data_IF_592477237144
#
_entry.id   IF_592477237144
#
_cell.length_a   1.000
_cell.length_b   1.000
_cell.length_c   1.000
_cell.angle_alpha   90.00
_cell.angle_beta   90.00
_cell.angle_gamma   90.00
#
_symmetry.space_group_name_H-M   'P 1'
#
loop_
_entity.id
_entity.type
_entity.pdbx_description
1 polymer ?
#
# COMPACT_ATOMS: atom_id res chain seq x y z
N UNK A 1 -32.44 -66.46 -15.45
CA UNK A 1 -32.33 -65.52 -16.74
C UNK A 1 -32.90 -63.79 -16.52
N UNK A 2 -32.23 -63.12 -15.87
CA UNK A 2 -32.00 -61.77 -16.84
C UNK A 2 -31.15 -61.13 -15.73
N UNK A 3 -29.70 -60.95 -16.87
CA UNK A 3 -29.09 -60.14 -16.29
C UNK A 3 -29.15 -58.36 -15.92
N UNK A 4 -28.80 -58.31 -15.22
CA UNK A 4 -28.94 -56.53 -14.48
C UNK A 4 -27.24 -56.10 -15.28
N UNK A 5 -27.36 -54.71 -15.39
CA UNK A 5 -26.11 -53.99 -16.16
C UNK A 5 -26.70 -52.94 -14.78
N UNK A 6 -25.49 -52.56 -14.31
CA UNK A 6 -25.30 -51.78 -13.69
C UNK A 6 -24.65 -50.61 -14.19
N UNK A 7 -24.70 -49.35 -13.75
CA UNK A 7 -24.37 -48.28 -14.69
C UNK A 7 -23.27 -47.57 -13.92
N UNK A 8 -22.17 -47.19 -14.62
CA UNK A 8 -20.82 -46.58 -14.09
C UNK A 8 -21.23 -45.13 -13.87
N UNK A 9 -20.59 -45.29 -12.85
CA UNK A 9 -20.46 -43.55 -12.09
C UNK A 9 -18.91 -42.93 -12.71
N UNK A 10 -19.90 -41.93 -13.62
CA UNK A 10 -18.55 -40.76 -13.70
C UNK A 10 -18.21 -40.27 -12.20
N UNK A 11 -17.02 -40.24 -11.64
CA UNK A 11 -16.23 -39.38 -10.68
C UNK A 11 -15.97 -37.80 -11.53
N UNK A 12 -17.08 -37.20 -11.34
CA UNK A 12 -16.54 -35.59 -11.70
C UNK A 12 -15.51 -35.13 -11.02
N UNK A 13 -14.06 -34.80 -11.11
CA UNK A 13 -13.00 -33.99 -10.79
C UNK A 13 -13.35 -32.96 -10.30
N UNK A 14 -12.74 -32.18 -9.15
CA UNK A 14 -12.86 -31.08 -8.74
C UNK A 14 -12.69 -29.80 -10.02
N UNK A 15 -13.43 -28.83 -10.75
CA UNK A 15 -12.61 -28.28 -11.56
C UNK A 15 -12.17 -27.10 -10.78
N UNK A 16 -11.13 -26.73 -11.19
CA UNK A 16 -10.42 -26.07 -10.61
C UNK A 16 -10.45 -24.73 -10.91
N UNK A 17 -11.34 -24.08 -9.98
CA UNK A 17 -11.84 -22.33 -10.49
C UNK A 17 -10.60 -21.77 -10.79
N UNK A 18 -10.12 -21.40 -11.71
CA UNK A 18 -9.25 -20.14 -11.99
C UNK A 18 -9.61 -19.08 -10.81
N UNK A 19 -9.10 -18.57 -10.01
CA UNK A 19 -9.35 -17.32 -8.95
C UNK A 19 -8.73 -16.27 -10.24
N UNK A 20 -9.70 -15.72 -10.58
CA UNK A 20 -9.79 -14.57 -11.11
C UNK A 20 -8.43 -13.66 -10.25
N UNK A 21 -7.90 -12.54 -11.02
CA UNK A 21 -6.66 -11.92 -10.29
C UNK A 21 -8.01 -10.71 -9.82
N UNK A 22 -7.65 -10.12 -8.37
CA UNK A 22 -8.70 -9.40 -8.03
C UNK A 22 -8.26 -7.74 -8.28
N UNK A 23 -7.31 -7.75 -8.99
CA UNK A 23 -6.93 -6.40 -9.30
C UNK A 23 -6.81 -6.07 -10.94
N UNK A 24 -6.69 -7.00 -11.91
CA UNK A 24 -6.97 -7.52 -13.21
C UNK A 24 -8.58 -7.68 -13.88
N UNK A 25 -9.06 -6.47 -13.66
CA UNK A 25 -9.99 -6.73 -14.83
C UNK A 25 -9.39 -5.59 -16.27
N UNK A 26 -9.04 -5.99 -17.53
CA UNK A 26 -7.98 -5.47 -18.40
C UNK A 26 -8.58 -4.46 -19.01
N UNK A 27 -7.86 -3.32 -18.01
CA UNK A 27 -8.12 -1.72 -18.85
C UNK A 27 -8.71 -0.86 -17.28
N UNK A 28 -8.99 -1.37 -16.56
CA UNK A 28 -9.48 -0.83 -15.20
C UNK A 28 -8.00 -0.35 -14.23
N UNK A 29 -7.84 0.91 -14.19
CA UNK A 29 -6.71 1.01 -12.99
C UNK A 29 -6.94 1.19 -11.70
N UNK A 30 -6.34 0.72 -10.55
CA UNK A 30 -7.45 0.71 -9.46
C UNK A 30 -7.22 1.67 -8.89
N UNK A 31 -8.64 2.15 -8.08
CA UNK A 31 -8.86 3.46 -7.50
C UNK A 31 -8.28 3.42 -6.44
N UNK A 32 -7.31 4.67 -6.52
CA UNK A 32 -6.65 5.33 -5.17
C UNK A 32 -7.71 6.56 -4.93
N UNK A 33 -8.36 7.06 -3.60
CA UNK A 33 -9.21 7.51 -2.71
C UNK A 33 -8.85 8.02 -1.37
N UNK A 34 -8.80 9.02 -0.84
CA UNK A 34 -8.84 9.50 1.25
C UNK A 34 -9.85 8.23 1.85
N UNK A 35 -9.77 7.59 2.53
CA UNK A 35 -10.38 7.13 3.79
C UNK A 35 -11.24 7.99 4.12
N UNK A 36 -12.42 7.70 3.84
CA UNK A 36 -13.55 8.34 4.70
C UNK A 36 -14.57 7.89 5.74
N UNK A 37 -14.15 6.25 5.26
CA UNK A 37 -15.57 5.44 6.30
C UNK A 37 -14.47 4.76 7.11
N UNK A 38 -14.47 5.29 8.80
CA UNK A 38 -14.17 4.45 9.42
C UNK A 38 -14.22 3.02 9.46
N UNK A 39 -15.27 2.02 8.71
CA UNK A 39 -15.25 0.72 8.32
C UNK A 39 -14.44 0.27 7.58
N UNK A 40 -13.74 1.00 6.77
CA UNK A 40 -12.34 0.65 5.94
C UNK A 40 -11.00 0.53 6.86
N UNK A 41 -10.76 0.78 8.40
CA UNK A 41 -9.98 0.77 9.03
C UNK A 41 -9.74 -1.33 9.25
N UNK A 42 -10.51 -1.92 9.68
CA UNK A 42 -10.54 -3.24 9.48
C UNK A 42 -10.03 -3.68 8.51
N UNK A 43 -9.90 -3.12 7.13
CA UNK A 43 -8.92 -3.48 5.64
C UNK A 43 -7.58 -2.98 6.27
N UNK A 44 -7.31 -1.80 6.57
CA UNK A 44 -5.94 -1.46 6.86
C UNK A 44 -5.32 -1.80 7.59
N UNK A 45 -6.02 -2.57 9.07
CA UNK A 45 -5.02 -2.80 9.87
C UNK A 45 -5.02 -4.53 9.70
N UNK A 46 -5.59 -4.94 8.32
CA UNK A 46 -5.35 -6.89 8.01
C UNK A 46 -4.00 -5.92 7.29
N UNK A 47 -3.83 -5.25 6.59
CA UNK A 47 -2.99 -4.92 5.26
C UNK A 47 -1.41 -4.89 6.62
N UNK A 48 -2.16 -3.96 7.77
CA UNK A 48 -0.91 -3.93 8.58
C UNK A 48 -0.46 -5.13 9.24
N UNK A 49 -1.27 -5.61 9.80
CA UNK A 49 -0.50 -6.88 10.45
C UNK A 49 -0.04 -7.71 9.50
N UNK A 50 -0.09 -7.91 8.17
CA UNK A 50 0.85 -8.90 7.03
C UNK A 50 2.03 -8.08 6.27
N UNK A 51 2.11 -6.84 7.19
CA UNK A 51 3.16 -6.17 6.65
C UNK A 51 4.29 -5.35 7.33
N UNK A 52 3.70 -5.70 8.78
CA UNK A 52 4.66 -5.13 9.99
C UNK A 52 5.12 -5.97 11.12
N UNK A 53 5.88 -5.84 11.62
CA UNK A 53 6.20 -6.26 12.63
C UNK A 53 5.61 -6.27 13.90
N UNK A 54 5.03 -4.68 13.95
CA UNK A 54 4.72 -4.10 15.20
C UNK A 54 3.29 -2.69 14.38
N UNK A 55 2.61 -4.16 14.20
CA UNK A 55 1.52 -3.02 13.42
C UNK A 55 0.92 -1.84 14.33
N UNK A 56 0.64 -0.62 13.66
CA UNK A 56 -0.51 0.19 14.53
C UNK A 56 -1.47 -0.26 15.23
N UNK A 57 -1.94 0.10 15.97
CA UNK A 57 -3.08 -0.18 16.48
C UNK A 57 -4.42 0.52 16.04
N UNK A 58 -5.69 0.06 16.20
CA UNK A 58 -7.21 0.64 15.72
C UNK A 58 -7.27 2.27 16.44
N UNK A 59 -6.30 2.30 17.48
CA UNK A 59 -6.92 3.19 18.72
C UNK A 59 -5.54 4.77 18.16
N UNK A 60 -4.00 3.72 17.58
CA UNK A 60 -3.29 4.94 16.78
C UNK A 60 -3.92 5.86 15.52
N UNK A 61 -4.79 4.55 14.55
CA UNK A 61 -5.20 4.93 13.40
C UNK A 61 -6.63 5.94 13.69
N UNK A 62 -7.31 5.55 14.85
CA UNK A 62 -8.29 6.87 14.78
C UNK A 62 -7.92 7.98 15.64
N UNK A 63 -6.46 7.95 16.63
CA UNK A 63 -5.98 9.26 17.05
C UNK A 63 -5.71 9.98 15.84
N UNK A 64 -5.05 9.48 14.56
CA UNK A 64 -4.55 10.02 13.24
C UNK A 64 -5.28 10.74 12.12
N UNK A 65 -7.08 10.02 12.36
CA UNK A 65 -8.17 10.12 11.93
C UNK A 65 -8.84 11.73 12.70
N UNK A 66 -8.57 11.66 13.61
CA UNK A 66 -9.12 12.38 14.77
C UNK A 66 -8.47 14.29 14.47
N UNK A 67 -7.44 14.00 13.59
CA UNK A 67 -6.86 15.54 13.23
C UNK A 67 -6.43 15.45 11.79
N UNK A 68 -7.55 15.40 10.84
CA UNK A 68 -8.00 15.65 9.47
C UNK A 68 -7.48 17.18 8.66
N UNK A 69 -6.98 17.91 9.43
CA UNK A 69 -6.35 18.92 9.21
C UNK A 69 -4.74 18.76 8.65
N UNK A 70 -4.11 17.59 9.06
CA UNK A 70 -3.04 17.06 8.95
C UNK A 70 -2.74 15.71 8.62
N UNK A 71 -3.58 14.49 8.95
CA UNK A 71 -3.45 13.41 8.48
C UNK A 71 -4.30 13.12 7.22
N UNK A 72 -3.79 12.07 6.10
CA UNK A 72 -4.96 12.15 5.12
C UNK A 72 -4.17 10.49 5.41
N UNK A 73 -4.88 9.62 4.96
CA UNK A 73 -4.76 8.34 4.57
C UNK A 73 -5.85 8.11 3.24
N UNK A 74 -4.82 7.48 2.53
CA UNK A 74 -5.24 7.20 1.00
C UNK A 74 -5.00 5.78 0.49
N UNK A 75 -5.62 4.62 0.31
CA UNK A 75 -6.32 3.23 0.22
C UNK A 75 -6.36 3.09 -1.49
N UNK A 76 -5.76 2.37 -1.67
CA UNK A 76 -6.00 1.89 -3.12
C UNK A 76 -6.82 -0.13 -2.34
N UNK A 77 -7.68 0.65 -3.45
CA UNK A 77 -8.58 -0.75 -3.54
C UNK A 77 -8.06 -2.08 -4.88
N UNK A 78 -9.28 -3.02 -4.67
CA UNK A 78 -9.17 -4.28 -5.62
C UNK A 78 -11.05 -4.02 -6.31
N UNK A 79 -10.92 -4.55 -7.13
CA UNK A 79 -12.34 -4.74 -8.00
C UNK A 79 -13.72 -4.44 -7.06
N UNK A 80 -13.56 -5.69 -6.03
CA UNK A 80 -14.47 -6.00 -5.25
C UNK A 80 -14.44 -5.00 -4.19
N UNK A 81 -13.49 -4.18 -4.40
CA UNK A 81 -13.57 -2.61 -2.98
C UNK A 81 -13.14 -3.53 -1.83
N UNK A 82 -12.21 -4.41 -1.57
CA UNK A 82 -11.69 -4.62 -0.52
C UNK A 82 -10.21 -3.59 -0.85
N UNK A 83 -9.68 -3.47 0.71
CA UNK A 83 -8.18 -2.77 0.77
C UNK A 83 -7.29 -3.28 0.61
N UNK A 84 -6.47 -3.48 -0.62
CA UNK A 84 -5.20 -3.62 -1.32
C UNK A 84 -3.88 -3.46 -0.42
N UNK A 85 -3.89 -1.97 -0.24
CA UNK A 85 -3.09 -1.14 0.71
C UNK A 85 -3.68 0.24 0.55
N UNK A 86 -2.68 0.52 1.91
CA UNK A 86 -2.50 2.03 1.87
C UNK A 86 -1.28 2.90 2.51
N UNK A 87 -1.63 4.19 2.49
CA UNK A 87 -0.84 5.18 2.73
C UNK A 87 -0.66 6.14 3.54
N UNK A 88 -0.37 6.14 4.80
CA UNK A 88 -0.59 7.24 5.87
C UNK A 88 0.35 8.06 5.51
N UNK A 89 -0.32 9.50 5.81
CA UNK A 89 0.64 10.73 5.81
C UNK A 89 0.18 11.67 6.54
N UNK A 90 1.14 12.79 6.79
CA UNK A 90 1.05 14.03 7.16
C UNK A 90 1.07 15.31 6.11
N UNK A 91 0.31 15.94 6.08
CA UNK A 91 0.08 16.82 5.31
C UNK A 91 0.57 18.26 6.31
N UNK A 92 1.92 18.39 6.81
CA UNK A 92 2.77 19.98 6.96
C UNK A 92 2.93 21.21 6.10
N UNK A 93 2.38 20.93 5.31
CA UNK A 93 2.83 22.29 4.29
C UNK A 93 3.65 23.48 4.26
N UNK A 94 4.32 23.25 3.77
CA UNK A 94 5.21 23.02 2.16
C UNK A 94 5.57 21.46 2.43
N UNK A 95 5.72 20.45 3.14
CA UNK A 95 6.21 19.60 3.43
C UNK A 95 5.20 18.06 3.77
N UNK A 96 5.35 16.94 2.97
CA UNK A 96 4.35 15.75 3.49
C UNK A 96 5.19 14.77 3.90
N UNK A 97 4.83 13.89 4.72
CA UNK A 97 5.47 12.75 5.51
C UNK A 97 4.70 11.42 5.22
N UNK A 98 5.12 10.98 4.75
CA UNK A 98 5.11 9.48 4.53
C UNK A 98 5.05 8.61 5.54
N UNK A 99 3.83 8.23 6.31
CA UNK A 99 4.27 7.52 8.06
C UNK A 99 4.09 6.12 7.76
N UNK A 100 3.61 5.42 6.70
CA UNK A 100 3.24 4.36 6.44
C UNK A 100 2.66 4.12 5.42
N UNK A 101 3.35 3.13 4.03
CA UNK A 101 3.37 2.27 2.99
C UNK A 101 2.88 0.91 3.01
N UNK A 102 2.11 0.03 2.67
CA UNK A 102 1.65 -0.80 2.73
C UNK A 102 0.82 -1.12 1.77
N UNK A 103 1.44 -2.83 1.21
CA UNK A 103 0.40 -3.40 0.03
C UNK A 103 0.19 -5.25 0.61
N UNK A 104 -0.64 -5.46 0.40
CA UNK A 104 -1.48 -7.07 0.75
C UNK A 104 -0.24 -7.72 -0.08
N UNK A 105 0.28 -8.81 0.70
CA UNK A 105 1.63 -10.01 0.43
C UNK A 105 1.51 -10.37 -0.70
N UNK A 106 0.10 -10.79 -1.18
CA UNK A 106 0.13 -11.23 -2.77
C UNK A 106 -0.26 -10.49 -3.89
N UNK A 107 -0.90 -9.22 -3.29
CA UNK A 107 -0.73 -8.10 -4.33
C UNK A 107 0.47 -7.49 -4.44
N UNK A 108 2.15 -7.64 -3.87
CA UNK A 108 3.04 -6.85 -3.66
C UNK A 108 3.66 -6.96 -5.62
N UNK A 109 4.39 -6.45 -5.90
CA UNK A 109 4.93 -6.64 -6.94
C UNK A 109 4.52 -6.25 -8.57
N UNK A 110 3.32 -6.28 -8.35
CA UNK A 110 2.48 -5.09 -9.21
C UNK A 110 2.12 -4.25 -9.52
N UNK A 111 3.00 -3.02 -8.82
CA UNK A 111 2.92 -2.15 -9.56
C UNK A 111 2.24 -0.78 -8.16
N UNK A 112 2.01 -1.98 -7.39
CA UNK A 112 0.55 -0.97 -6.40
C UNK A 112 1.30 0.16 -5.90
N UNK A 113 1.97 -0.57 -4.92
CA UNK A 113 2.92 1.06 -4.02
C UNK A 113 3.39 1.43 -4.76
N UNK A 114 3.88 1.80 -6.12
CA UNK A 114 4.39 3.11 -7.01
C UNK A 114 3.34 3.79 -7.31
N UNK A 115 1.84 3.33 -7.85
CA UNK A 115 0.91 3.73 -8.33
C UNK A 115 0.22 4.59 -6.92
N UNK A 116 0.04 4.00 -5.86
CA UNK A 116 -0.46 4.66 -4.51
C UNK A 116 0.36 5.61 -4.16
N UNK A 117 1.27 5.61 -3.83
CA UNK A 117 2.41 6.82 -3.32
C UNK A 117 2.43 7.76 -4.23
N UNK A 118 2.51 7.44 -6.06
CA UNK A 118 2.77 8.29 -7.04
C UNK A 118 1.39 9.60 -6.77
N UNK A 119 0.03 9.24 -6.47
CA UNK A 119 -1.31 9.57 -6.72
C UNK A 119 -0.93 10.27 -5.45
N UNK A 120 -0.79 10.04 -4.45
CA UNK A 120 -0.23 10.62 -3.10
C UNK A 120 0.53 11.51 -3.12
N UNK A 121 1.84 11.90 -3.89
CA UNK A 121 2.31 13.14 -4.50
C UNK A 121 2.28 14.02 -4.99
N UNK A 122 1.36 13.36 -6.03
CA UNK A 122 0.54 14.36 -6.83
C UNK A 122 -0.91 15.11 -5.99
N UNK A 123 -1.39 14.33 -5.34
CA UNK A 123 -2.03 15.19 -4.34
C UNK A 123 -1.26 16.51 -3.50
N UNK A 124 -0.26 15.76 -3.37
CA UNK A 124 0.58 17.12 -2.39
C UNK A 124 0.61 17.67 -2.89
N UNK A 125 1.22 18.17 -4.51
CA UNK A 125 1.49 19.25 -5.18
C UNK A 125 0.40 19.94 -5.70
N UNK A 126 -0.99 19.34 -5.65
CA UNK A 126 -2.19 20.17 -6.19
C UNK A 126 -2.58 20.93 -4.61
N UNK A 127 -2.23 20.62 -3.82
CA UNK A 127 -2.40 21.25 -2.18
C UNK A 127 -1.10 22.07 -1.75
N UNK A 128 -0.32 22.27 -2.57
CA UNK A 128 0.85 22.94 -2.57
C UNK A 128 2.04 22.72 -1.86
N UNK A 129 1.89 21.25 -1.84
CA UNK A 129 3.53 20.67 -1.15
C UNK A 129 4.60 20.79 -1.81
N UNK A 130 5.39 21.23 -1.37
CA UNK A 130 6.93 21.80 -2.18
C UNK A 130 7.97 20.71 -2.45
N UNK A 131 7.88 19.56 -0.63
CA UNK A 131 8.81 18.05 -0.63
C UNK A 131 8.15 17.51 0.35
N UNK A 132 8.67 15.98 0.25
CA UNK A 132 8.12 15.01 0.84
C UNK A 132 9.63 14.07 1.15
N UNK A 133 8.98 13.80 2.55
CA UNK A 133 10.18 13.00 3.69
C UNK A 133 9.18 11.31 4.59
N UNK A 134 10.34 10.81 4.71
CA UNK A 134 10.06 9.30 5.16
C UNK A 134 11.17 8.95 5.50
N UNK A 135 10.94 7.62 6.81
CA UNK A 135 12.03 6.81 7.45
C UNK A 135 11.88 5.41 6.77
N UNK A 136 13.04 4.57 6.57
CA UNK A 136 12.68 3.64 5.64
C UNK A 136 13.80 2.84 6.30
N UNK A 137 13.52 1.25 7.31
CA UNK A 137 14.24 0.85 7.52
C UNK A 137 15.90 0.51 6.64
N UNK A 138 17.23 0.77 6.86
CA UNK A 138 18.45 0.14 5.75
C UNK A 138 18.18 -1.05 5.29
N UNK A 139 17.91 -2.26 5.97
CA UNK A 139 17.95 -3.15 5.26
C UNK A 139 16.68 -3.56 4.03
N UNK A 140 15.14 -2.43 4.26
CA UNK A 140 14.59 -2.71 3.14
C UNK A 140 14.68 -2.40 1.92
N UNK A 141 15.39 -3.05 1.37
CA UNK A 141 15.70 -2.70 0.00
C UNK A 141 14.61 -2.53 -0.76
N UNK A 142 13.52 -3.30 -1.22
CA UNK A 142 12.44 -3.26 -1.47
C UNK A 142 11.49 -1.60 -1.85
N UNK A 143 11.39 -0.90 -0.73
CA UNK A 143 11.03 0.03 0.02
C UNK A 143 12.24 0.91 -0.82
N UNK A 144 13.18 0.97 -0.30
CA UNK A 144 14.37 1.54 -0.83
C UNK A 144 13.97 1.89 -2.59
N UNK A 145 14.27 0.67 -3.01
CA UNK A 145 14.11 0.72 -4.18
C UNK A 145 13.31 1.37 -4.79
N UNK A 146 11.73 1.27 -4.77
CA UNK A 146 10.52 2.06 -5.15
C UNK A 146 10.83 3.55 -4.79
N UNK A 147 10.97 3.99 -3.30
CA UNK A 147 11.44 5.44 -3.23
C UNK A 147 12.03 6.05 -4.07
N UNK A 148 13.35 5.32 -4.46
CA UNK A 148 14.54 5.91 -5.36
C UNK A 148 13.80 6.37 -6.32
N UNK A 149 13.24 5.29 -7.11
CA UNK A 149 12.20 5.35 -8.29
C UNK A 149 11.19 6.27 -8.52
N UNK A 150 10.91 7.38 -7.54
CA UNK A 150 10.24 7.96 -6.77
C UNK A 150 10.31 9.07 -7.06
N UNK A 151 11.71 9.40 -6.76
CA UNK A 151 13.09 10.53 -7.08
C UNK A 151 13.08 10.95 -5.27
N UNK A 152 13.24 9.81 -4.39
CA UNK A 152 13.84 10.13 -3.16
C UNK A 152 14.85 10.07 -3.23
N UNK A 153 16.03 10.84 -2.23
CA UNK A 153 17.26 10.28 -1.90
C UNK A 153 17.25 10.35 -0.69
N UNK A 154 18.21 9.75 -0.09
CA UNK A 154 19.09 9.50 1.40
C UNK A 154 19.41 10.79 1.70
N UNK A 155 19.61 11.41 2.71
CA UNK A 155 19.52 12.45 3.21
C UNK A 155 20.07 12.69 4.61
N UNK A 156 19.68 11.86 5.58
CA UNK A 156 19.86 11.48 7.03
C UNK A 156 20.22 10.04 7.60
N UNK A 157 20.29 9.80 8.31
CA UNK A 157 20.53 8.50 9.08
C UNK A 157 20.12 8.66 10.54
N UNK A 158 18.72 8.38 11.13
CA UNK A 158 18.62 7.68 12.58
C UNK A 158 18.85 6.42 13.07
N UNK A 159 20.41 6.52 13.87
CA UNK A 159 20.98 5.68 14.33
C UNK A 159 20.11 5.03 15.59
N UNK A 160 20.13 3.95 15.67
CA UNK A 160 19.31 2.96 16.26
C UNK A 160 17.30 3.64 16.35
N UNK A 161 17.03 3.57 15.38
CA UNK A 161 15.35 3.97 15.46
C UNK A 161 14.45 2.80 15.71
N UNK A 162 14.66 2.11 14.94
CA UNK A 162 14.14 0.46 14.93
C UNK A 162 14.61 -0.02 16.23
N UNK A 163 13.54 -0.28 16.90
CA UNK A 163 14.06 -1.16 18.11
C UNK A 163 13.99 -2.68 18.50
N UNK A 164 13.17 -3.26 17.13
CA UNK A 164 12.74 -4.80 16.91
C UNK A 164 12.92 -5.38 15.45
N UNK A 165 14.01 -5.24 14.80
CA UNK A 165 15.39 -5.84 15.46
C UNK A 165 15.86 -4.15 15.81
N UNK A 166 16.91 -3.87 16.72
CA UNK A 166 17.44 -2.68 16.30
C UNK A 166 18.31 -2.20 15.05
N UNK A 167 17.93 -1.34 14.32
CA UNK A 167 18.23 -0.85 13.16
C UNK A 167 18.22 0.27 12.45
N UNK A 168 18.90 1.03 11.94
CA UNK A 168 19.15 2.51 11.53
C UNK A 168 18.12 2.71 10.80
N UNK A 169 16.99 3.95 10.90
CA UNK A 169 16.30 4.27 9.49
C UNK A 169 17.66 5.24 8.73
N UNK A 170 16.92 5.24 7.41
CA UNK A 170 17.41 5.80 6.38
C UNK A 170 16.35 6.97 6.28
N UNK A 171 16.59 7.97 6.73
CA UNK A 171 15.71 9.33 5.85
C UNK A 171 15.89 9.80 4.68
N UNK A 172 15.11 9.91 3.85
CA UNK A 172 14.37 9.88 2.54
C UNK A 172 13.78 10.81 2.14
N UNK A 173 14.24 11.90 1.67
CA UNK A 173 13.33 12.93 0.84
C UNK A 173 13.70 13.38 -0.29
N UNK A 174 12.79 13.54 -1.11
CA UNK A 174 12.48 14.15 -2.41
C UNK A 174 11.59 15.90 -2.20
N UNK A 175 12.75 16.55 -2.75
CA UNK A 175 13.17 18.00 -3.16
C UNK A 175 13.37 18.20 -4.06
N UNK A 176 12.84 18.86 -5.02
CA UNK A 176 11.53 19.41 -5.02
C UNK A 176 10.95 18.55 -5.26
N UNK A 177 9.44 18.50 -4.70
CA UNK A 177 8.54 17.57 -4.82
C UNK A 177 7.94 17.83 -6.61
N UNK A 178 8.16 18.80 -7.19
CA UNK A 178 8.01 19.12 -8.83
C UNK A 178 8.42 18.66 -9.49
N UNK A 179 8.21 17.53 -10.69
CA UNK A 179 9.28 17.41 -11.24
C UNK A 179 8.38 15.80 -12.11
N UNK A 180 8.57 15.02 -12.66
CA UNK A 180 8.29 14.09 -13.42
C UNK A 180 7.98 12.90 -12.34
N UNK A 181 6.68 12.48 -11.60
CA UNK A 181 6.60 11.08 -10.67
C UNK A 181 5.79 10.30 -12.05
N UNK A 182 7.11 8.99 -11.88
CA UNK A 182 7.15 8.13 -12.69
C UNK A 182 6.17 7.33 -12.04
N UNK A 183 4.49 7.01 -12.63
CA UNK A 183 3.44 6.03 -12.06
C UNK A 183 3.84 4.96 -13.29
N UNK A 184 3.95 3.89 -12.94
CA UNK A 184 3.94 3.09 -14.11
C UNK A 184 2.62 2.49 -13.91
N UNK A 185 1.61 2.46 -14.54
CA UNK A 185 0.39 1.52 -14.07
C UNK A 185 0.43 -0.22 -13.83
N UNK A 186 -0.13 0.00 -12.93
CA UNK A 186 -0.25 -1.29 -12.02
C UNK A 186 -0.38 -2.34 -13.25
N UNK A 187 0.12 -3.57 -13.53
CA UNK A 187 0.32 -4.56 -14.08
C UNK A 187 -1.28 -5.54 -13.58
#
# INVERSE_FOLDING_TARGET
MSGARTPSSHADGPQHRASADPVSDAGALPVVELLRDPGDLDGILAVDAESFLRPWTREMYEAELDNPAVTRIFVIRTLDRHVAGYCATWFLLPEVHINNLAVLPELRRRGLATYLLGRVLHTALEVGGERATLEVRRSNHAARRLYEGLGFRVRGVRADYYTDPVEDALILWREPLAGPIRTTDPA
#
